data_IF_591516139061
#
_entry.id   IF_591516139061
#
_cell.length_a   1.000
_cell.length_b   1.000
_cell.length_c   1.000
_cell.angle_alpha   90.00
_cell.angle_beta   90.00
_cell.angle_gamma   90.00
#
_symmetry.space_group_name_H-M   'P 1'
#
loop_
_entity.id
_entity.type
_entity.pdbx_description
1 polymer ?
#
# COMPACT_ATOMS: atom_id res chain seq x y z
N UNK A 1 -8.62 -26.67 3.05
CA UNK A 1 -7.74 -25.64 4.32
C UNK A 1 -7.94 -24.19 3.65
N UNK A 2 -8.88 -23.51 4.38
CA UNK A 2 -9.00 -22.17 4.05
C UNK A 2 -7.60 -21.50 4.10
N UNK A 3 -6.95 -20.90 3.27
CA UNK A 3 -5.87 -20.05 3.02
C UNK A 3 -6.23 -19.02 3.89
N UNK A 4 -5.67 -18.58 5.13
CA UNK A 4 -5.94 -17.25 6.07
C UNK A 4 -5.37 -15.86 5.27
N UNK A 5 -6.68 -15.56 5.29
CA UNK A 5 -6.19 -14.02 4.42
C UNK A 5 -5.98 -12.99 5.03
N UNK A 6 -4.99 -12.20 4.95
CA UNK A 6 -4.29 -11.25 5.31
C UNK A 6 -4.07 -9.99 4.59
N UNK A 7 -3.97 -8.64 5.19
CA UNK A 7 -3.14 -7.58 4.95
C UNK A 7 -1.80 -7.30 4.73
N UNK A 8 -1.02 -6.72 4.28
CA UNK A 8 0.56 -5.76 4.01
C UNK A 8 0.07 -4.68 3.50
N UNK A 9 0.99 -4.03 4.59
CA UNK A 9 1.09 -2.65 4.84
C UNK A 9 2.21 -2.22 4.42
N UNK A 10 2.47 -1.55 3.61
CA UNK A 10 4.02 -1.35 3.05
C UNK A 10 3.81 0.09 2.90
N UNK A 11 4.82 0.77 3.40
CA UNK A 11 5.17 2.16 3.52
C UNK A 11 5.64 2.68 2.16
N UNK A 12 5.00 3.59 1.91
CA UNK A 12 5.64 4.34 0.89
C UNK A 12 5.87 5.54 1.11
N UNK A 13 7.38 6.49 0.34
CA UNK A 13 8.06 7.31 1.07
C UNK A 13 7.92 7.92 -0.54
N UNK A 14 7.81 9.30 -0.79
CA UNK A 14 7.77 10.06 -1.77
C UNK A 14 9.20 10.45 -1.74
N UNK A 15 9.67 10.20 -2.98
CA UNK A 15 11.64 10.44 -3.05
C UNK A 15 11.08 12.06 -3.62
N UNK A 16 10.79 12.58 -4.56
CA UNK A 16 10.60 13.56 -5.36
C UNK A 16 9.44 13.84 -5.71
N UNK A 17 8.97 14.93 -6.40
CA UNK A 17 7.41 14.88 -7.02
C UNK A 17 6.97 13.75 -7.40
N UNK A 18 7.56 13.14 -8.44
CA UNK A 18 6.86 11.98 -9.24
C UNK A 18 7.45 10.65 -9.24
N UNK A 19 8.37 10.77 -8.11
CA UNK A 19 8.68 9.66 -7.75
C UNK A 19 8.26 8.91 -6.12
N UNK A 20 8.13 7.68 -5.98
CA UNK A 20 8.04 7.03 -4.21
C UNK A 20 8.22 6.11 -4.65
N UNK A 21 8.05 5.69 -3.18
CA UNK A 21 9.59 3.57 -2.88
C UNK A 21 8.46 3.85 -1.82
N UNK A 22 8.89 2.08 -2.22
CA UNK A 22 8.39 1.61 -1.18
C UNK A 22 9.65 1.34 0.26
N UNK A 23 9.50 1.11 1.53
CA UNK A 23 9.97 1.40 2.59
C UNK A 23 9.62 0.01 3.87
N UNK A 24 10.46 -0.31 4.60
CA UNK A 24 10.37 -1.22 5.97
C UNK A 24 10.10 -0.50 6.62
N UNK A 25 9.15 -0.96 7.86
CA UNK A 25 8.94 -2.13 7.84
C UNK A 25 7.57 -2.29 7.37
N UNK A 26 7.55 -3.59 6.80
CA UNK A 26 6.38 -4.42 6.51
C UNK A 26 5.00 -5.00 7.49
N UNK A 27 4.22 -4.48 7.80
CA UNK A 27 2.95 -4.92 8.75
C UNK A 27 2.09 -5.80 7.92
N UNK A 28 2.13 -7.22 9.06
CA UNK A 28 1.23 -8.32 7.96
C UNK A 28 -0.30 -8.08 9.45
N UNK A 29 -1.26 -8.31 8.78
CA UNK A 29 -2.75 -8.11 9.77
C UNK A 29 -3.28 -8.85 8.86
N UNK A 30 -4.08 -9.73 9.90
CA UNK A 30 -5.28 -11.06 9.58
C UNK A 30 -6.43 -10.22 9.05
N UNK A 31 -7.26 -10.77 7.78
CA UNK A 31 -8.44 -9.89 7.26
C UNK A 31 -8.90 -10.23 8.68
N UNK A 32 -9.48 -11.09 9.37
CA UNK A 32 -9.96 -11.03 10.27
C UNK A 32 -10.58 -9.89 11.62
N UNK A 33 -9.61 -9.10 11.25
CA UNK A 33 -9.34 -7.91 13.00
C UNK A 33 -10.22 -7.19 12.45
N UNK A 34 -10.90 -6.51 11.20
CA UNK A 34 -11.96 -5.56 10.52
C UNK A 34 -10.92 -4.31 10.14
N UNK A 35 -11.82 -3.59 9.39
CA UNK A 35 -11.51 -2.28 8.78
C UNK A 35 -11.09 -1.27 9.86
N UNK A 36 -11.74 -1.00 11.26
CA UNK A 36 -11.12 -0.55 11.89
C UNK A 36 -10.14 -0.90 12.58
N UNK A 37 -9.26 -1.78 12.69
CA UNK A 37 -8.13 -2.43 13.27
C UNK A 37 -7.35 -2.09 12.30
N UNK A 38 -7.06 -2.47 11.29
CA UNK A 38 -6.18 -2.38 9.63
C UNK A 38 -6.54 -0.40 9.58
N UNK A 39 -7.59 0.07 9.91
CA UNK A 39 -7.09 1.64 9.52
C UNK A 39 -6.35 2.00 10.84
N UNK A 40 -6.12 1.64 12.24
CA UNK A 40 -5.26 2.11 13.01
C UNK A 40 -4.17 1.60 13.06
N UNK A 41 -3.84 0.23 11.66
CA UNK A 41 -2.76 0.06 11.80
C UNK A 41 -2.11 0.46 10.69
N UNK A 42 -2.27 1.13 9.43
CA UNK A 42 -2.11 2.11 8.40
C UNK A 42 -1.84 3.15 9.55
N UNK A 43 -2.33 4.11 9.84
CA UNK A 43 -1.84 5.31 10.80
C UNK A 43 -0.90 5.39 11.47
N UNK A 44 -1.05 3.96 12.19
CA UNK A 44 0.54 3.59 13.09
C UNK A 44 1.55 3.54 12.16
N UNK A 45 1.53 2.86 10.97
CA UNK A 45 2.30 2.97 9.82
C UNK A 45 3.05 3.64 9.52
N UNK A 46 2.28 5.51 8.98
CA UNK A 46 2.19 6.70 8.42
C UNK A 46 2.76 7.55 9.45
N UNK A 47 2.12 7.32 10.96
CA UNK A 47 2.75 8.11 12.14
C UNK A 47 4.53 7.54 11.90
N UNK A 48 4.79 6.42 12.06
CA UNK A 48 5.90 6.22 12.30
C UNK A 48 7.02 6.96 11.04
N UNK A 49 7.87 7.95 11.92
CA UNK A 49 9.09 8.14 10.83
C UNK A 49 9.89 7.23 10.15
N UNK A 50 8.94 6.87 8.94
CA UNK A 50 9.45 6.44 7.67
C UNK A 50 10.52 7.56 6.78
N UNK A 51 11.44 7.85 7.52
CA UNK A 51 12.53 8.66 6.92
C UNK A 51 13.44 7.98 6.29
N UNK A 52 13.77 8.20 5.20
CA UNK A 52 15.09 7.85 4.82
C UNK A 52 16.52 8.24 5.97
N UNK A 53 17.13 6.84 5.92
CA UNK A 53 18.31 7.31 7.04
C UNK A 53 18.88 8.45 6.22
N UNK A 54 19.51 9.26 6.85
CA UNK A 54 19.83 10.40 6.40
C UNK A 54 21.50 10.25 5.76
N UNK A 55 22.06 9.17 6.32
CA UNK A 55 23.35 8.29 5.07
C UNK A 55 22.84 7.79 3.99
N UNK A 56 21.52 7.54 3.54
CA UNK A 56 21.25 7.05 2.66
C UNK A 56 20.46 8.11 1.40
N UNK A 57 21.06 9.54 1.61
CA UNK A 57 20.19 10.44 0.57
C UNK A 57 21.43 10.13 -0.76
N UNK A 58 22.56 9.67 -0.79
CA UNK A 58 23.53 9.92 -2.07
C UNK A 58 23.17 8.52 -2.57
N UNK A 59 23.03 7.46 -1.86
CA UNK A 59 22.66 6.06 -2.37
C UNK A 59 20.88 5.80 -2.68
N UNK A 60 20.47 6.61 -2.14
CA UNK A 60 18.77 6.63 -2.43
C UNK A 60 18.20 6.87 -3.78
N UNK A 61 19.28 8.69 -4.19
CA UNK A 61 19.23 9.44 -5.90
C UNK A 61 19.49 8.19 -6.67
N UNK A 62 21.01 7.34 -6.49
CA UNK A 62 21.35 6.48 -7.64
C UNK A 62 20.21 5.35 -7.38
N UNK A 63 19.59 4.99 -6.17
CA UNK A 63 18.44 3.75 -6.32
C UNK A 63 17.66 4.07 -6.76
N UNK A 64 17.17 5.40 -6.70
CA UNK A 64 15.96 5.99 -7.33
C UNK A 64 15.76 5.82 -9.04
N UNK A 65 16.91 6.51 -9.42
CA UNK A 65 17.48 5.95 -11.04
C UNK A 65 17.71 4.64 -11.53
N UNK A 66 17.23 3.17 -10.47
CA UNK A 66 17.67 2.34 -10.87
C UNK A 66 15.84 1.69 -10.74
N UNK A 67 15.67 0.91 -11.94
CA UNK A 67 14.37 0.37 -11.57
C UNK A 67 14.42 -0.41 -10.68
N UNK A 68 15.26 -1.17 -9.69
CA UNK A 68 14.57 -1.85 -8.37
C UNK A 68 14.12 -1.27 -7.45
N UNK A 69 13.16 -1.74 -6.79
CA UNK A 69 12.31 -1.98 -6.14
C UNK A 69 13.15 -1.43 -4.66
N UNK A 70 12.51 0.16 -3.97
CA UNK A 70 13.24 0.29 -2.57
C UNK A 70 13.70 -0.51 -1.80
N UNK A 71 12.64 -1.70 -1.80
CA UNK A 71 13.14 -2.67 -0.71
C UNK A 71 13.76 -3.82 -1.21
N UNK A 72 14.58 -4.60 -0.62
CA UNK A 72 15.22 -5.73 -0.85
C UNK A 72 14.28 -6.75 -1.12
N UNK A 73 14.26 -7.38 -2.65
CA UNK A 73 13.20 -8.85 -2.59
C UNK A 73 13.62 -9.85 -1.99
N UNK A 74 15.06 -9.56 -1.74
CA UNK A 74 15.14 -11.50 -0.64
C UNK A 74 15.12 -11.17 0.74
N UNK A 75 15.06 -10.10 1.43
CA UNK A 75 14.83 -10.10 2.72
C UNK A 75 12.94 -10.68 2.20
N UNK A 76 12.14 -9.46 1.81
CA UNK A 76 10.90 -10.10 1.21
C UNK A 76 10.55 -11.46 0.89
N UNK A 77 11.12 -11.87 0.39
CA UNK A 77 11.16 -13.55 0.24
C UNK A 77 11.28 -14.23 1.59
N UNK A 78 12.28 -14.06 2.32
CA UNK A 78 13.00 -14.61 3.48
C UNK A 78 11.76 -14.28 4.89
N UNK A 79 11.50 -12.76 4.11
CA UNK A 79 10.18 -12.85 5.70
C UNK A 79 8.81 -13.22 5.40
N UNK A 80 8.40 -13.68 4.37
CA UNK A 80 6.99 -13.47 3.86
C UNK A 80 6.99 -14.61 3.40
N UNK A 81 8.42 -15.45 2.44
CA UNK A 81 8.36 -16.54 1.94
C UNK A 81 7.89 -17.20 0.67
N UNK A 82 7.30 -15.97 -0.02
CA UNK A 82 6.91 -15.48 -1.24
C UNK A 82 7.79 -14.32 -2.06
N UNK A 83 7.91 -14.16 -3.50
CA UNK A 83 8.31 -13.31 -4.27
C UNK A 83 7.17 -12.09 -4.53
N UNK A 84 7.71 -10.87 -4.52
CA UNK A 84 6.72 -9.54 -4.09
C UNK A 84 5.71 -9.18 -5.48
N UNK A 85 6.49 -9.55 -6.46
CA UNK A 85 6.06 -9.66 -8.04
C UNK A 85 4.91 -10.90 -8.13
N UNK A 86 4.82 -11.86 -7.70
CA UNK A 86 4.15 -13.16 -7.22
C UNK A 86 3.14 -12.36 -6.29
N UNK A 87 3.07 -11.72 -5.44
CA UNK A 87 1.82 -11.59 -4.38
C UNK A 87 1.50 -10.28 -5.07
N UNK A 88 1.85 -9.07 -5.77
CA UNK A 88 0.79 -8.14 -6.63
C UNK A 88 0.19 -8.97 -7.91
N UNK A 89 0.86 -9.86 -8.50
CA UNK A 89 -0.14 -10.39 -9.20
C UNK A 89 -1.54 -11.63 -8.87
N UNK A 90 -1.40 -11.80 -7.61
CA UNK A 90 -2.36 -12.93 -6.62
C UNK A 90 -3.03 -12.31 -6.01
N UNK A 91 -2.69 -11.00 -5.38
CA UNK A 91 -3.33 -9.88 -4.21
C UNK A 91 -4.92 -9.27 -4.95
N UNK A 92 -5.66 -9.91 -4.27
CA UNK A 92 -7.07 -9.60 -4.31
C UNK A 92 -7.78 -8.47 -4.40
N UNK A 93 -7.14 -7.33 -3.97
CA UNK A 93 -7.20 -5.86 -3.72
C UNK A 93 -5.87 -5.63 -3.60
N UNK A 94 -5.58 -3.85 -4.15
CA UNK A 94 -4.52 -3.11 -3.56
C UNK A 94 -5.02 -1.71 -4.10
N UNK A 95 -4.69 -0.73 -2.89
CA UNK A 95 -4.56 0.48 -2.66
C UNK A 95 -3.19 0.82 -2.58
N UNK A 96 -3.53 2.44 -2.69
CA UNK A 96 -2.54 3.50 -2.07
C UNK A 96 -3.40 4.39 -1.62
N UNK A 97 -3.20 4.77 0.13
CA UNK A 97 -3.65 5.35 0.94
C UNK A 97 -2.63 6.36 1.07
N UNK A 98 -3.30 7.90 1.25
CA UNK A 98 -2.26 9.23 1.40
C UNK A 98 -3.00 10.02 2.31
N UNK A 99 -2.25 10.37 3.35
CA UNK A 99 -2.82 11.24 4.45
C UNK A 99 -1.96 13.23 3.89
N UNK A 100 -2.87 13.51 3.17
CA UNK A 100 -2.64 15.10 3.21
C UNK A 100 -1.96 15.93 4.35
N UNK A 101 -1.38 16.91 4.29
CA UNK A 101 -1.90 17.98 4.87
C UNK A 101 -2.18 19.09 5.63
N UNK A 102 -3.99 18.72 4.61
CA UNK A 102 -4.80 19.43 5.11
C UNK A 102 -5.85 18.75 5.50
N UNK A 103 -5.16 17.42 6.26
CA UNK A 103 -5.78 16.40 7.55
C UNK A 103 -6.48 15.53 6.16
N UNK A 104 -6.95 15.48 4.77
CA UNK A 104 -7.53 14.55 3.78
C UNK A 104 -7.06 13.62 3.54
N UNK A 105 -7.76 12.34 3.32
CA UNK A 105 -7.08 10.80 2.71
C UNK A 105 -7.64 10.61 1.07
N UNK A 106 -6.85 10.34 0.77
CA UNK A 106 -6.63 9.72 -0.45
C UNK A 106 -6.66 8.53 -0.71
N UNK A 107 -7.38 7.42 -1.54
CA UNK A 107 -7.73 6.04 -1.68
C UNK A 107 -7.30 6.03 -3.16
N UNK A 108 -6.10 5.39 -3.99
CA UNK A 108 -6.24 5.21 -4.78
C UNK A 108 -6.21 3.32 -5.51
N UNK A 109 -6.99 3.32 -6.11
CA UNK A 109 -7.53 1.94 -6.75
C UNK A 109 -6.58 1.61 -8.04
N UNK A 110 -5.42 1.15 -7.83
CA UNK A 110 -5.00 1.01 -9.46
C UNK A 110 -5.72 -0.28 -9.81
N UNK A 111 -5.84 0.41 -11.14
CA UNK A 111 -6.24 -1.41 -12.36
C UNK A 111 -5.10 -1.91 -12.34
N UNK A 112 -5.73 -2.73 -13.27
CA UNK A 112 -4.77 -4.20 -13.58
C UNK A 112 -3.80 -3.72 -14.68
N UNK A 113 -3.92 -2.39 -15.50
CA UNK A 113 -3.36 -2.67 -17.01
C UNK A 113 -2.11 -1.27 -16.42
N UNK A 114 -2.41 -1.07 -14.88
CA UNK A 114 -1.20 -0.14 -14.35
C UNK A 114 -1.03 1.10 -14.82
N UNK A 115 -2.07 1.60 -15.62
CA UNK A 115 -2.18 2.88 -16.21
C UNK A 115 -3.54 3.60 -15.73
N UNK A 116 -4.25 3.33 -15.40
CA UNK A 116 -5.58 4.03 -14.68
C UNK A 116 -5.81 3.39 -12.98
N UNK A 117 -6.30 4.88 -12.84
CA UNK A 117 -6.99 4.55 -11.40
C UNK A 117 -8.00 5.12 -11.15
N UNK A 118 -8.60 4.67 -9.94
CA UNK A 118 -9.45 4.86 -9.51
C UNK A 118 -9.37 5.77 -8.31
N UNK A 119 -10.17 6.90 -7.75
CA UNK A 119 -9.77 7.89 -6.54
C UNK A 119 -10.61 8.19 -5.83
N UNK A 120 -10.62 7.42 -4.42
CA UNK A 120 -12.03 8.18 -4.15
C UNK A 120 -11.04 9.45 -2.53
N UNK A 121 -11.51 10.08 -1.53
CA UNK A 121 -11.63 11.03 -1.01
C UNK A 121 -11.99 11.26 -0.06
N UNK A 122 -11.87 11.43 1.45
CA UNK A 122 -12.10 11.73 2.85
C UNK A 122 -11.91 13.00 2.78
N UNK A 123 -12.68 14.15 3.14
CA UNK A 123 -12.45 15.55 3.74
C UNK A 123 -11.65 15.42 4.64
N UNK A 124 -10.70 16.62 4.99
CA UNK A 124 -10.02 16.86 6.42
C UNK A 124 -11.12 17.19 7.49
N UNK A 125 -10.93 16.72 8.44
CA UNK A 125 -11.78 16.67 9.24
C UNK A 125 -13.16 15.52 9.55
N UNK A 126 -12.56 14.93 8.25
CA UNK A 126 -13.69 13.82 8.67
C UNK A 126 -13.81 12.97 9.63
N UNK A 127 -14.87 12.63 10.27
CA UNK A 127 -15.13 11.32 11.28
C UNK A 127 -14.25 10.19 10.93
N UNK A 128 -13.47 9.45 12.39
CA UNK A 128 -12.80 8.04 12.18
C UNK A 128 -13.73 7.14 11.25
N UNK A 129 -14.97 6.97 11.64
CA UNK A 129 -15.79 6.08 11.17
C UNK A 129 -15.61 6.29 9.66
N UNK A 130 -16.14 7.60 9.05
CA UNK A 130 -16.20 7.52 7.79
C UNK A 130 -15.02 7.49 6.89
N UNK A 131 -13.71 7.65 7.45
CA UNK A 131 -12.37 7.07 6.80
C UNK A 131 -12.13 5.72 6.51
N UNK A 132 -12.78 4.74 7.66
CA UNK A 132 -12.77 3.50 7.76
C UNK A 132 -13.90 3.14 6.69
N UNK A 133 -14.87 3.53 6.29
CA UNK A 133 -15.99 3.32 5.20
C UNK A 133 -15.49 3.60 4.14
N UNK A 134 -15.05 4.34 3.79
CA UNK A 134 -13.76 4.97 2.51
C UNK A 134 -13.01 3.70 2.70
N UNK A 135 -12.16 3.99 3.61
CA UNK A 135 -11.51 2.70 3.48
C UNK A 135 -11.53 0.92 2.99
N UNK A 136 -12.86 0.69 3.66
CA UNK A 136 -13.61 -0.58 2.93
C UNK A 136 -13.80 -0.20 1.95
N UNK A 137 -14.73 0.61 1.37
CA UNK A 137 -15.27 0.63 -0.09
C UNK A 137 -14.10 0.60 -1.02
N UNK A 138 -12.97 1.35 -1.01
CA UNK A 138 -11.78 0.84 -1.71
C UNK A 138 -11.22 0.05 -1.74
N UNK A 139 -11.32 -0.64 -1.06
CA UNK A 139 -10.64 -2.21 -0.65
C UNK A 139 -11.33 -3.07 -1.77
N UNK A 140 -12.96 -3.17 -1.84
CA UNK A 140 -14.25 -3.54 -1.73
C UNK A 140 -14.30 -2.94 -3.77
N UNK A 141 -14.14 -2.12 -4.25
CA UNK A 141 -13.76 -1.84 -5.06
C UNK A 141 -12.70 -2.31 -5.82
N UNK A 142 -11.21 -2.14 -5.33
CA UNK A 142 -10.17 -2.74 -6.00
C UNK A 142 -10.64 -4.24 -6.22
N UNK A 143 -10.80 -5.15 -5.20
CA UNK A 143 -10.92 -6.35 -5.29
C UNK A 143 -11.81 -6.79 -6.34
N UNK A 144 -13.51 -5.96 -6.90
CA UNK A 144 -14.32 -6.61 -7.72
C UNK A 144 -13.40 -5.73 -9.25
N UNK A 145 -12.67 -4.75 -9.47
CA UNK A 145 -11.71 -4.14 -10.53
C UNK A 145 -11.00 -5.61 -10.96
N UNK A 146 -10.00 -6.06 -10.07
CA UNK A 146 -9.03 -7.20 -9.83
C UNK A 146 -9.73 -8.46 -10.43
N UNK A 147 -10.89 -8.58 -10.02
CA UNK A 147 -11.99 -10.34 -10.55
C UNK A 147 -12.38 -10.01 -11.88
N UNK A 148 -12.44 -8.69 -11.95
CA UNK A 148 -13.04 -8.43 -13.03
C UNK A 148 -11.71 -8.57 -14.70
N UNK A 149 -10.87 -9.09 -14.18
CA UNK A 149 -9.59 -9.22 -14.92
C UNK A 149 -9.54 -10.86 -16.05
N UNK A 150 -9.75 -9.98 -17.46
CA UNK A 150 -9.75 -11.18 -18.33
C UNK A 150 -8.23 -12.10 -17.59
N UNK A 151 -8.13 -13.22 -17.57
CA UNK A 151 -7.14 -14.12 -17.31
C UNK A 151 -6.65 -14.69 -18.65
N UNK A 152 -5.41 -13.57 -18.50
CA UNK A 152 -4.62 -13.40 -19.79
C UNK A 152 -3.55 -14.97 -19.21
N UNK A 153 -3.82 -15.89 -20.10
CA UNK A 153 -2.16 -17.04 -19.76
C UNK A 153 -1.24 -16.83 -20.90
#
# INVERSE_FOLDING_TARGET
MQRKKYYLIVPCVTINELDYGYSFPITKIGSDTGYGALFDAIVGVMDKDCRMPDSAEAGWVEYARSPAPLFDKRLFRKEFGYHYGSLVKTATSIIMMEHLPDDSYVFEMWSTDGMSKEVMTCPGGSPREEVVETLSNALKKSEGNRAARPKYY
#
